data_IF_698649568828
#
_entry.id   IF_698649568828
#
_cell.length_a   1.000
_cell.length_b   1.000
_cell.length_c   1.000
_cell.angle_alpha   90.00
_cell.angle_beta   90.00
_cell.angle_gamma   90.00
#
_symmetry.space_group_name_H-M   'P 1'
#
loop_
_entity.id
_entity.type
_entity.pdbx_description
1 polymer ?
#
# COMPACT_ATOMS: atom_id res chain seq x y z
N UNK A 1 63.31 -32.87 13.27
CA UNK A 1 62.24 -31.84 14.06
C UNK A 1 61.32 -31.13 13.19
N UNK A 2 60.14 -31.69 13.45
CA UNK A 2 59.20 -31.25 12.27
C UNK A 2 57.89 -30.31 13.17
N UNK A 3 57.67 -29.20 12.65
CA UNK A 3 56.95 -28.26 13.29
C UNK A 3 55.95 -28.43 13.06
N UNK A 4 54.59 -28.46 14.30
CA UNK A 4 53.43 -28.80 14.20
C UNK A 4 52.55 -27.90 13.54
N UNK A 5 51.66 -28.32 12.81
CA UNK A 5 50.64 -27.36 12.98
C UNK A 5 49.68 -26.35 13.64
N UNK A 6 49.90 -25.07 13.77
CA UNK A 6 49.06 -24.35 14.72
C UNK A 6 47.94 -24.05 14.11
N UNK A 7 47.11 -24.65 14.92
CA UNK A 7 45.37 -24.76 14.77
C UNK A 7 44.97 -23.12 15.11
N UNK A 8 44.68 -22.43 14.20
CA UNK A 8 43.98 -21.30 14.25
C UNK A 8 42.34 -21.23 14.72
N UNK A 9 42.14 -21.23 16.05
CA UNK A 9 40.80 -21.47 16.67
C UNK A 9 39.92 -20.32 15.69
N UNK A 10 39.21 -20.61 14.66
CA UNK A 10 38.16 -19.29 14.15
C UNK A 10 37.04 -19.40 15.44
N UNK A 11 37.10 -18.29 15.79
CA UNK A 11 36.23 -17.98 16.41
C UNK A 11 34.73 -18.26 15.78
N UNK A 12 33.73 -18.69 15.74
CA UNK A 12 32.51 -19.04 15.91
C UNK A 12 31.45 -18.15 15.85
N UNK A 13 32.12 -16.81 15.37
CA UNK A 13 31.17 -15.46 15.33
C UNK A 13 31.13 -14.71 13.95
N UNK A 14 32.15 -15.49 13.39
CA UNK A 14 32.57 -14.45 12.14
C UNK A 14 31.10 -14.69 11.27
N UNK A 15 30.52 -13.54 11.15
CA UNK A 15 29.25 -13.52 10.34
C UNK A 15 29.72 -12.95 8.76
N UNK A 16 29.58 -14.23 7.78
CA UNK A 16 30.30 -13.69 6.76
C UNK A 16 29.17 -11.78 6.20
N UNK A 17 30.21 -11.34 5.59
CA UNK A 17 29.35 -10.03 4.88
C UNK A 17 29.70 -9.59 3.48
N UNK A 18 29.07 -9.31 3.60
CA UNK A 18 29.02 -8.45 2.20
C UNK A 18 29.25 -6.72 2.15
N UNK A 19 29.63 -6.53 1.20
CA UNK A 19 29.30 -5.01 0.91
C UNK A 19 28.34 -4.01 0.09
N UNK A 20 27.43 -3.61 0.58
CA UNK A 20 26.31 -2.82 0.21
C UNK A 20 26.68 -2.46 -0.81
N UNK A 21 26.15 -2.66 -2.38
CA UNK A 21 26.62 -1.63 -3.42
C UNK A 21 25.45 -0.88 -3.70
N UNK A 22 25.87 0.15 -4.44
CA UNK A 22 24.59 1.33 -5.01
C UNK A 22 24.05 0.51 -6.56
N UNK A 23 23.09 -0.05 -6.93
CA UNK A 23 22.53 -0.45 -7.76
C UNK A 23 21.67 1.06 -8.52
N UNK A 24 21.71 1.57 -9.46
CA UNK A 24 21.46 2.89 -10.10
C UNK A 24 20.16 2.08 -11.22
N UNK A 25 19.14 3.10 -10.91
CA UNK A 25 17.82 1.82 -11.53
C UNK A 25 17.13 3.05 -12.15
N UNK A 26 17.13 3.11 -13.66
CA UNK A 26 16.54 3.62 -14.70
C UNK A 26 15.14 3.42 -14.76
N UNK A 27 14.57 4.27 -15.21
CA UNK A 27 13.12 4.01 -15.41
C UNK A 27 12.88 3.67 -17.05
N UNK A 28 11.51 2.97 -17.13
CA UNK A 28 11.72 2.51 -18.50
C UNK A 28 12.59 1.08 -18.92
N UNK A 29 12.68 1.41 -20.58
CA UNK A 29 13.05 -0.11 -20.88
C UNK A 29 15.16 -0.54 -19.96
N UNK A 30 15.88 1.09 -19.58
CA UNK A 30 16.54 0.91 -19.25
C UNK A 30 16.72 0.16 -17.63
N UNK A 31 15.60 0.11 -17.07
CA UNK A 31 15.74 -0.84 -15.69
C UNK A 31 15.97 -1.83 -16.07
N UNK A 32 16.06 -3.08 -17.68
CA UNK A 32 16.61 -4.22 -17.57
C UNK A 32 17.76 -4.38 -17.99
N UNK A 33 18.75 -3.14 -17.56
CA UNK A 33 20.42 -2.93 -17.80
C UNK A 33 20.47 -3.45 -16.69
N UNK A 34 19.40 -3.40 -15.25
CA UNK A 34 19.91 -3.66 -14.13
C UNK A 34 19.72 -5.33 -13.40
N UNK A 35 19.24 -6.36 -14.50
CA UNK A 35 18.34 -7.42 -14.30
C UNK A 35 19.71 -8.79 -13.65
N UNK A 36 20.23 -8.45 -14.56
CA UNK A 36 21.55 -9.73 -14.25
C UNK A 36 22.13 -9.67 -12.86
N UNK A 37 22.91 -8.33 -12.36
CA UNK A 37 22.57 -7.89 -10.85
C UNK A 37 21.58 -8.15 -9.93
N UNK A 38 20.83 -8.20 -10.13
CA UNK A 38 19.21 -8.09 -9.25
C UNK A 38 19.45 -9.77 -9.31
N UNK A 39 19.43 -10.90 -10.26
CA UNK A 39 19.87 -12.14 -10.43
C UNK A 39 21.00 -12.68 -9.16
N UNK A 40 21.95 -11.80 -8.77
CA UNK A 40 23.22 -12.21 -8.30
C UNK A 40 22.47 -11.96 -6.85
N UNK A 41 21.73 -11.35 -6.74
CA UNK A 41 21.27 -10.45 -5.36
C UNK A 41 20.32 -12.08 -5.07
N UNK A 42 19.29 -12.16 -5.81
CA UNK A 42 18.41 -13.36 -5.24
C UNK A 42 18.71 -14.30 -5.43
N UNK A 43 19.92 -14.67 -5.47
CA UNK A 43 21.05 -15.75 -5.46
C UNK A 43 21.83 -15.61 -3.74
N UNK A 44 21.46 -14.64 -3.18
CA UNK A 44 22.11 -14.51 -2.38
C UNK A 44 23.67 -13.81 -2.30
N UNK A 45 24.17 -13.66 -3.46
CA UNK A 45 25.53 -13.62 -4.13
C UNK A 45 26.04 -12.20 -3.72
N UNK A 46 25.11 -10.70 -3.61
CA UNK A 46 25.86 -9.21 -3.82
C UNK A 46 24.56 -8.90 -2.54
N UNK A 47 24.59 -7.80 -2.17
CA UNK A 47 23.77 -7.35 -1.07
C UNK A 47 23.50 -5.59 -1.87
N UNK A 48 22.82 -4.94 -2.62
CA UNK A 48 22.13 -3.77 -3.39
C UNK A 48 21.35 -3.13 -2.63
N UNK A 49 21.63 -1.77 -2.80
CA UNK A 49 20.97 -0.72 -2.49
C UNK A 49 20.23 0.37 -4.18
N UNK A 50 19.07 -0.15 -4.44
CA UNK A 50 18.45 0.41 -4.92
C UNK A 50 18.37 1.73 -5.63
N UNK A 51 18.71 2.19 -6.08
CA UNK A 51 18.88 4.32 -5.97
C UNK A 51 18.15 4.25 -7.39
N UNK A 52 16.94 5.61 -7.90
CA UNK A 52 17.44 5.97 -8.75
C UNK A 52 18.41 7.00 -9.31
N UNK A 53 18.56 6.88 -10.53
CA UNK A 53 19.44 7.12 -11.61
C UNK A 53 19.16 7.97 -12.22
N UNK A 54 17.84 8.47 -12.49
CA UNK A 54 17.58 9.79 -12.71
C UNK A 54 17.11 11.08 -11.62
N UNK A 55 17.27 10.58 -10.33
CA UNK A 55 17.27 11.26 -9.80
C UNK A 55 18.94 11.45 -8.42
N UNK A 56 19.82 12.01 -8.86
CA UNK A 56 21.20 11.77 -8.46
C UNK A 56 20.81 12.83 -6.94
N UNK A 57 20.29 13.66 -6.65
CA UNK A 57 20.12 13.71 -4.85
C UNK A 57 19.52 12.95 -4.21
N UNK A 58 18.46 12.07 -5.30
CA UNK A 58 17.55 11.59 -4.07
C UNK A 58 18.99 10.10 -3.92
N UNK A 59 19.27 9.88 -5.14
CA UNK A 59 20.25 8.74 -4.64
C UNK A 59 21.74 9.21 -3.98
N UNK A 60 21.75 10.00 -3.50
CA UNK A 60 23.31 10.20 -3.14
C UNK A 60 22.58 10.62 -1.29
N UNK A 61 21.19 10.77 -1.28
CA UNK A 61 20.47 10.94 0.18
C UNK A 61 20.33 9.36 0.89
N UNK A 62 20.12 8.24 -0.05
CA UNK A 62 19.94 7.26 0.02
C UNK A 62 21.46 6.59 0.26
N UNK A 63 21.86 6.52 -0.45
CA UNK A 63 23.86 6.22 -0.40
C UNK A 63 24.40 6.83 1.13
N UNK A 64 24.26 8.05 1.47
CA UNK A 64 24.45 8.77 2.78
C UNK A 64 23.90 7.79 3.73
N UNK A 65 22.47 8.00 3.92
CA UNK A 65 21.54 7.63 5.40
C UNK A 65 21.83 5.81 5.03
N UNK A 66 22.15 5.02 3.80
CA UNK A 66 22.00 3.59 4.02
C UNK A 66 23.67 3.15 4.38
N UNK A 67 24.31 4.19 4.37
CA UNK A 67 25.41 3.64 4.56
C UNK A 67 26.11 2.14 3.27
N UNK A 68 26.15 3.24 1.66
CA UNK A 68 26.16 2.32 1.11
C UNK A 68 28.13 2.11 0.82
N UNK A 69 28.21 1.22 0.53
CA UNK A 69 30.05 0.33 0.88
C UNK A 69 30.25 0.60 1.86
N UNK A 70 29.81 0.31 2.46
CA UNK A 70 29.97 0.11 4.29
C UNK A 70 29.24 -1.54 4.02
N UNK A 71 30.30 -2.74 5.40
CA UNK A 71 30.01 -4.07 5.35
C UNK A 71 28.20 -3.94 5.72
N UNK A 72 27.67 -5.09 5.24
CA UNK A 72 26.17 -5.57 5.60
C UNK A 72 25.99 -7.03 5.78
N UNK A 73 25.59 -7.98 6.80
CA UNK A 73 25.25 -9.40 6.58
C UNK A 73 24.97 -9.62 5.05
N UNK A 74 25.87 -10.91 4.88
CA UNK A 74 25.44 -11.86 3.38
C UNK A 74 24.46 -12.30 3.25
N UNK A 75 23.73 -12.43 3.60
CA UNK A 75 22.30 -13.01 3.79
C UNK A 75 21.05 -11.68 3.67
N UNK A 76 21.41 -10.51 3.37
CA UNK A 76 20.70 -8.92 3.10
C UNK A 76 21.05 -9.20 1.41
N UNK A 77 20.00 -9.37 1.05
CA UNK A 77 20.35 -9.19 -0.83
C UNK A 77 20.07 -7.65 -1.30
N UNK A 78 18.81 -7.39 -0.55
CA UNK A 78 18.51 -5.68 -1.34
C UNK A 78 18.34 -5.46 0.16
N UNK A 79 18.49 -3.80 0.38
CA UNK A 79 18.34 -2.77 1.58
C UNK A 79 16.77 -1.85 0.20
N UNK A 80 15.90 -2.26 0.47
CA UNK A 80 14.49 -1.29 0.17
C UNK A 80 14.47 0.01 0.57
N UNK A 81 14.61 0.98 0.04
CA UNK A 81 14.32 2.62 0.86
C UNK A 81 12.52 2.84 0.91
N UNK A 82 12.30 3.17 2.27
CA UNK A 82 10.89 3.58 2.42
C UNK A 82 10.67 5.19 1.59
N UNK A 83 9.68 5.90 1.72
CA UNK A 83 9.80 6.82 1.06
C UNK A 83 9.54 8.11 2.35
N UNK A 84 9.44 7.61 3.91
CA UNK A 84 9.70 8.26 4.80
C UNK A 84 8.72 9.49 4.88
N UNK A 85 8.09 9.58 5.88
CA UNK A 85 6.93 10.76 5.92
C UNK A 85 7.45 11.96 7.23
N UNK A 86 8.64 11.18 7.66
CA UNK A 86 9.66 12.03 8.78
C UNK A 86 10.65 12.14 8.17
N UNK A 87 11.24 12.45 7.24
CA UNK A 87 12.26 13.10 6.39
C UNK A 87 13.56 12.27 5.94
N UNK A 88 13.82 10.93 6.93
CA UNK A 88 14.83 10.08 6.64
C UNK A 88 14.30 8.98 6.16
N UNK A 89 14.45 8.56 4.92
CA UNK A 89 14.25 6.93 4.66
C UNK A 89 15.12 5.97 5.13
N UNK A 90 13.89 5.19 5.57
CA UNK A 90 14.45 3.81 6.21
C UNK A 90 14.46 3.21 5.29
N UNK A 91 15.79 2.23 5.40
CA UNK A 91 16.11 1.26 4.60
C UNK A 91 15.61 -0.32 4.96
N UNK A 92 14.67 -0.49 4.70
CA UNK A 92 14.56 -2.45 5.23
C UNK A 92 15.24 -3.56 4.48
N UNK A 93 15.93 -3.91 4.94
CA UNK A 93 16.70 -5.11 5.01
C UNK A 93 16.18 -6.49 4.63
N UNK A 94 16.29 -6.56 3.14
CA UNK A 94 15.48 -8.25 2.66
C UNK A 94 16.66 -8.99 2.13
N UNK A 95 16.01 -10.20 2.88
CA UNK A 95 16.92 -11.59 2.43
C UNK A 95 16.52 -12.26 1.01
N UNK A 96 17.83 -12.73 0.98
CA UNK A 96 17.30 -13.38 -0.91
C UNK A 96 15.82 -14.54 -0.01
N UNK A 97 15.91 -15.08 1.01
CA UNK A 97 14.68 -16.00 1.48
C UNK A 97 13.29 -14.84 1.90
N UNK A 98 13.34 -13.99 2.11
CA UNK A 98 12.49 -12.97 2.24
C UNK A 98 11.63 -12.73 0.87
N UNK A 99 12.83 -12.17 -0.35
CA UNK A 99 12.33 -12.15 -1.65
C UNK A 99 11.72 -13.44 -2.31
N UNK A 100 12.15 -14.19 -2.00
CA UNK A 100 11.62 -15.64 -3.05
C UNK A 100 10.52 -16.09 -1.96
N UNK A 101 10.36 -15.92 -0.69
CA UNK A 101 9.08 -16.39 -0.27
C UNK A 101 7.72 -15.12 -0.68
N UNK A 102 8.30 -14.32 -0.88
CA UNK A 102 7.07 -13.39 -1.40
C UNK A 102 6.63 -13.43 -2.88
N UNK A 103 7.90 -13.72 -3.64
CA UNK A 103 7.59 -14.02 -5.12
C UNK A 103 6.94 -15.16 -5.26
N UNK A 104 6.96 -16.19 -4.55
CA UNK A 104 6.62 -17.76 -4.73
C UNK A 104 4.89 -17.58 -4.04
N UNK A 105 5.00 -17.01 -3.29
CA UNK A 105 3.19 -16.72 -2.73
C UNK A 105 2.76 -15.97 -3.61
N UNK A 106 3.00 -15.08 -3.94
CA UNK A 106 2.41 -14.15 -5.01
C UNK A 106 2.25 -15.08 -6.36
N UNK A 107 3.27 -15.37 -7.10
CA UNK A 107 2.63 -16.86 -8.11
C UNK A 107 2.16 -17.16 -8.09
N UNK A 108 1.98 -18.36 -6.55
CA UNK A 108 0.89 -19.52 -6.12
C UNK A 108 -0.39 -18.58 -6.63
N UNK A 109 -0.67 -17.32 -5.42
CA UNK A 109 -2.14 -16.38 -5.99
C UNK A 109 -2.33 -16.02 -7.22
N UNK A 110 -1.35 -16.06 -7.88
CA UNK A 110 -1.41 -15.89 -9.52
C UNK A 110 -1.81 -16.93 -10.51
N UNK A 111 -1.91 -18.04 -9.57
CA UNK A 111 -2.17 -19.33 -10.71
C UNK A 111 -0.46 -19.79 -10.95
N UNK A 112 -0.03 -19.59 -10.77
CA UNK A 112 1.55 -20.00 -11.47
C UNK A 112 2.80 -18.40 -11.97
N UNK A 113 4.15 -18.93 -11.62
CA UNK A 113 4.81 -18.10 -12.30
C UNK A 113 4.84 -17.77 -13.67
N UNK A 114 5.48 -16.58 -14.28
CA UNK A 114 4.69 -15.70 -15.61
C UNK A 114 5.76 -14.43 -15.91
N UNK A 115 6.12 -13.95 -16.71
CA UNK A 115 6.74 -12.46 -17.50
C UNK A 115 5.42 -11.66 -16.94
N UNK A 116 6.66 -10.83 -16.38
CA UNK A 116 5.96 -9.16 -15.61
C UNK A 116 6.04 -8.09 -16.43
N UNK A 117 5.33 -7.26 -16.33
CA UNK A 117 5.64 -5.79 -17.67
C UNK A 117 5.89 -4.95 -16.30
N UNK A 118 7.09 -4.21 -16.23
CA UNK A 118 7.23 -3.43 -15.44
C UNK A 118 6.99 -1.61 -16.46
N UNK A 119 5.73 -1.22 -14.84
CA UNK A 119 4.87 0.06 -15.67
C UNK A 119 5.76 0.90 -14.19
N UNK A 120 6.29 0.86 -13.09
CA UNK A 120 6.10 1.27 -11.91
C UNK A 120 7.99 1.91 -11.79
N UNK A 121 8.86 2.60 -10.85
CA UNK A 121 9.73 3.00 -10.56
C UNK A 121 10.52 1.66 -10.09
N UNK A 122 11.53 1.35 -10.98
CA UNK A 122 11.73 0.21 -10.19
C UNK A 122 13.00 0.47 -9.14
N UNK A 123 13.27 1.45 -8.51
CA UNK A 123 13.94 1.74 -7.40
C UNK A 123 13.19 1.67 -6.09
N UNK A 124 11.82 1.36 -6.38
CA UNK A 124 10.83 1.23 -5.30
C UNK A 124 10.62 -0.12 -5.53
N UNK A 125 9.97 -0.93 -4.22
CA UNK A 125 10.02 -1.96 -4.12
C UNK A 125 8.76 -2.85 -5.52
N UNK A 126 7.55 -1.86 -5.17
CA UNK A 126 6.28 -2.37 -6.51
C UNK A 126 7.21 -2.99 -7.58
N UNK A 127 7.98 -2.62 -8.14
CA UNK A 127 9.00 -1.78 -8.86
C UNK A 127 9.67 -2.79 -9.23
N UNK A 128 10.44 -3.19 -8.57
CA UNK A 128 11.97 -4.34 -7.68
C UNK A 128 10.91 -5.29 -8.02
N UNK A 129 10.36 -5.59 -6.87
CA UNK A 129 9.47 -7.16 -7.30
C UNK A 129 8.73 -7.28 -9.01
N UNK A 130 8.18 -6.92 -9.59
CA UNK A 130 7.98 -6.96 -11.03
C UNK A 130 9.28 -7.86 -11.93
N UNK A 131 10.30 -7.17 -11.49
CA UNK A 131 11.65 -7.46 -12.15
C UNK A 131 12.23 -8.79 -11.67
N UNK A 132 11.90 -8.81 -10.29
CA UNK A 132 12.49 -10.23 -9.38
C UNK A 132 11.17 -11.80 -9.31
N UNK A 133 10.07 -10.91 -9.82
CA UNK A 133 8.95 -11.83 -10.07
C UNK A 133 9.40 -12.63 -11.26
N UNK A 134 9.52 -11.86 -13.09
CA UNK A 134 9.80 -12.49 -13.52
C UNK A 134 11.15 -13.27 -13.76
N UNK A 135 12.40 -12.62 -13.26
CA UNK A 135 13.56 -13.95 -12.75
C UNK A 135 13.31 -14.71 -12.45
N UNK A 136 12.59 -14.78 -11.29
CA UNK A 136 12.37 -16.29 -10.47
C UNK A 136 11.53 -17.27 -11.24
N UNK A 137 10.83 -16.81 -12.33
CA UNK A 137 9.86 -17.67 -13.29
C UNK A 137 10.61 -18.07 -14.41
N UNK A 138 11.96 -17.57 -14.83
CA UNK A 138 12.88 -17.98 -15.77
C UNK A 138 12.59 -17.05 -16.77
N UNK A 139 11.62 -16.13 -16.97
CA UNK A 139 11.10 -15.00 -18.12
C UNK A 139 12.05 -13.98 -18.29
N UNK A 140 11.56 -13.66 -19.83
CA UNK A 140 12.46 -12.03 -19.72
C UNK A 140 11.23 -11.11 -18.94
N UNK A 141 11.96 -10.17 -18.26
CA UNK A 141 11.08 -9.11 -18.23
C UNK A 141 11.02 -7.94 -19.77
N UNK A 142 10.01 -7.37 -19.47
CA UNK A 142 9.40 -6.54 -20.35
C UNK A 142 9.10 -4.88 -19.18
N UNK A 143 9.32 -4.14 -20.23
CA UNK A 143 8.82 -2.65 -19.64
C UNK A 143 8.68 -1.77 -20.15
N UNK A 144 7.68 -0.54 -20.18
CA UNK A 144 7.13 0.69 -20.57
C UNK A 144 8.12 1.27 -20.97
N UNK A 145 8.06 2.35 -22.02
CA UNK A 145 8.87 3.41 -22.24
C UNK A 145 8.51 4.45 -21.47
N UNK A 146 9.04 5.27 -21.27
CA UNK A 146 8.65 6.22 -19.50
C UNK A 146 9.29 7.75 -19.92
N UNK A 147 10.61 7.78 -21.39
CA UNK A 147 11.15 8.92 -21.31
C UNK A 147 10.15 9.94 -21.23
N UNK A 148 8.83 10.27 -21.72
CA UNK A 148 7.86 11.23 -22.09
C UNK A 148 6.63 11.18 -20.79
N UNK A 149 7.00 9.96 -19.16
CA UNK A 149 6.10 9.39 -18.54
C UNK A 149 5.06 8.40 -18.96
N UNK A 150 4.25 8.28 -18.15
CA UNK A 150 3.27 7.34 -18.42
C UNK A 150 2.31 7.41 -19.17
N UNK A 151 2.01 7.31 -20.33
CA UNK A 151 1.23 6.94 -21.52
C UNK A 151 0.36 5.48 -21.53
N UNK A 152 -1.19 5.30 -21.72
CA UNK A 152 -1.65 4.16 -22.14
C UNK A 152 -0.91 3.61 -23.20
N UNK A 153 -0.91 4.16 -24.31
CA UNK A 153 -0.64 3.54 -25.51
C UNK A 153 0.71 2.91 -25.55
N UNK A 154 1.80 3.66 -24.64
CA UNK A 154 2.99 2.58 -24.10
C UNK A 154 3.13 1.44 -23.46
N UNK A 155 1.90 1.43 -22.76
CA UNK A 155 1.29 -0.14 -22.11
C UNK A 155 1.14 -0.60 -22.87
N UNK A 156 0.19 -0.60 -23.75
CA UNK A 156 -0.76 -1.19 -24.78
C UNK A 156 0.60 -2.26 -25.88
N UNK A 157 1.37 -0.97 -26.23
CA UNK A 157 2.63 -1.92 -27.32
C UNK A 157 3.59 -2.65 -26.33
N UNK A 158 4.10 -2.28 -25.33
CA UNK A 158 4.58 -3.63 -24.41
C UNK A 158 3.65 -4.38 -24.03
N UNK A 159 2.67 -4.94 -24.21
CA UNK A 159 1.88 -6.11 -23.34
C UNK A 159 1.87 -6.53 -24.87
N UNK A 160 1.78 -6.08 -26.18
CA UNK A 160 1.87 -6.74 -27.13
C UNK A 160 3.10 -7.49 -27.58
N UNK A 161 4.58 -7.00 -26.44
CA UNK A 161 5.76 -7.47 -26.89
C UNK A 161 5.79 -8.48 -25.50
N UNK A 162 5.51 -8.93 -24.48
CA UNK A 162 4.91 -9.70 -23.97
C UNK A 162 4.68 -11.43 -24.77
N UNK A 163 5.63 -12.33 -23.97
CA UNK A 163 5.40 -13.50 -25.35
C UNK A 163 5.53 -15.06 -24.12
N UNK A 164 5.40 -14.41 -22.54
CA UNK A 164 5.21 -15.52 -21.85
C UNK A 164 3.91 -16.16 -21.41
N UNK A 165 3.98 -17.43 -21.04
CA UNK A 165 2.78 -18.09 -21.17
C UNK A 165 1.79 -17.54 -20.16
N UNK A 166 2.02 -17.04 -18.78
CA UNK A 166 1.07 -16.49 -18.07
C UNK A 166 1.86 -14.59 -18.40
N UNK A 167 0.58 -13.23 -18.47
CA UNK A 167 1.06 -12.16 -18.28
C UNK A 167 0.84 -11.18 -17.26
N UNK A 168 1.79 -10.79 -16.69
CA UNK A 168 1.62 -9.94 -15.33
C UNK A 168 1.90 -8.39 -15.46
N UNK A 169 1.13 -7.85 -14.94
CA UNK A 169 1.56 -6.36 -14.21
C UNK A 169 1.55 -5.74 -12.92
N UNK A 170 2.25 -5.02 -12.45
CA UNK A 170 1.93 -4.05 -11.16
C UNK A 170 1.62 -3.14 -11.64
N UNK A 171 0.56 -2.15 -11.11
CA UNK A 171 0.27 -0.52 -11.45
C UNK A 171 -0.03 0.02 -10.52
N UNK A 172 -0.17 1.66 -10.56
CA UNK A 172 -0.91 2.33 -9.08
C UNK A 172 -2.24 2.88 -9.40
N UNK A 173 -3.31 3.04 -8.95
CA UNK A 173 -4.73 3.52 -9.22
C UNK A 173 -4.82 4.47 -10.11
N UNK A 174 -3.98 5.47 -10.26
CA UNK A 174 -3.78 6.84 -11.11
C UNK A 174 -3.58 6.14 -12.49
N UNK A 175 -2.28 5.19 -12.83
CA UNK A 175 -2.27 4.55 -14.19
C UNK A 175 -3.73 3.63 -14.30
N UNK A 176 -4.19 3.16 -13.44
CA UNK A 176 -5.58 2.25 -14.06
C UNK A 176 -6.57 3.17 -14.72
N UNK A 177 -7.19 4.03 -13.89
CA UNK A 177 -7.80 5.26 -14.44
C UNK A 177 -7.02 5.68 -15.69
N UNK A 178 -6.30 5.84 -15.79
CA UNK A 178 -5.68 6.90 -17.35
C UNK A 178 -5.96 5.42 -17.93
N UNK A 179 -5.61 4.74 -17.84
CA UNK A 179 -5.58 3.57 -18.86
C UNK A 179 -7.02 3.35 -19.42
N UNK A 180 -8.46 3.05 -18.35
CA UNK A 180 -9.60 2.84 -18.01
C UNK A 180 -10.17 3.83 -19.48
N UNK A 181 -9.29 5.27 -19.35
CA UNK A 181 -9.42 5.95 -20.11
C UNK A 181 -9.18 5.97 -21.61
N UNK A 182 -8.54 4.74 -21.88
CA UNK A 182 -8.12 4.38 -23.25
C UNK A 182 -8.38 3.34 -23.98
N UNK A 183 -9.27 3.20 -24.91
CA UNK A 183 -10.20 1.17 -25.53
C UNK A 183 -8.77 0.42 -25.37
N UNK A 184 -8.20 0.94 -26.47
CA UNK A 184 -7.01 0.03 -27.05
C UNK A 184 -6.00 -0.29 -25.47
N UNK A 185 -5.97 0.30 -24.95
CA UNK A 185 -5.20 0.14 -23.60
C UNK A 185 -5.90 -0.61 -22.79
N UNK A 186 -7.04 -0.60 -22.57
CA UNK A 186 -7.76 -1.18 -21.69
C UNK A 186 -7.94 -2.71 -22.13
N UNK A 187 -8.37 -2.82 -23.47
CA UNK A 187 -8.31 -4.00 -24.18
C UNK A 187 -6.75 -4.98 -24.08
N UNK A 188 -6.12 -4.45 -24.02
CA UNK A 188 -4.64 -4.66 -23.72
C UNK A 188 -4.23 -5.55 -22.41
N UNK A 189 -4.91 -5.01 -21.65
CA UNK A 189 -4.77 -5.25 -19.76
C UNK A 189 -6.11 -5.95 -19.40
N UNK A 190 -6.74 -5.81 -20.10
CA UNK A 190 -7.67 -6.64 -20.06
C UNK A 190 -7.04 -8.31 -20.92
N UNK A 191 -6.02 -8.55 -21.29
CA UNK A 191 -5.59 -9.78 -22.11
C UNK A 191 -4.56 -10.25 -21.20
N UNK A 192 -4.09 -9.71 -19.83
CA UNK A 192 -3.23 -9.99 -19.06
C UNK A 192 -3.94 -11.00 -18.04
N UNK A 193 -3.08 -12.22 -17.47
CA UNK A 193 -3.65 -12.98 -16.56
C UNK A 193 -3.89 -12.54 -15.16
N UNK A 194 -3.24 -11.31 -15.18
CA UNK A 194 -3.51 -10.74 -12.90
C UNK A 194 -2.95 -9.07 -13.59
N UNK A 195 -3.48 -7.96 -12.82
CA UNK A 195 -3.06 -6.92 -12.26
C UNK A 195 -3.16 -6.69 -11.24
N UNK A 196 -1.95 -6.77 -10.70
CA UNK A 196 -1.55 -5.91 -9.04
C UNK A 196 -2.17 -4.72 -9.11
N UNK A 197 -3.18 -3.91 -8.32
CA UNK A 197 -3.23 -2.59 -8.03
C UNK A 197 -2.75 -2.08 -6.83
N UNK A 198 -1.67 -1.45 -6.66
CA UNK A 198 -1.56 -1.00 -4.96
C UNK A 198 -0.65 0.00 -4.66
N UNK A 199 0.04 -0.07 -4.06
CA UNK A 199 0.29 1.18 -3.39
C UNK A 199 0.05 2.82 -2.85
N UNK A 200 -1.60 2.44 -2.72
CA UNK A 200 -2.54 3.36 -2.46
C UNK A 200 -3.73 3.16 -2.48
N UNK A 201 -4.54 3.50 -1.72
CA UNK A 201 -6.27 3.08 -1.67
C UNK A 201 -6.79 3.21 -3.02
N UNK A 202 -7.67 2.02 -3.53
CA UNK A 202 -8.07 2.14 -4.74
C UNK A 202 -9.42 2.24 -4.72
N UNK A 203 -10.04 3.18 -5.03
CA UNK A 203 -11.66 3.08 -5.42
C UNK A 203 -12.28 1.97 -5.51
N UNK A 204 -13.30 1.69 -5.16
CA UNK A 204 -14.69 0.82 -4.81
C UNK A 204 -14.94 0.89 -6.71
N UNK A 205 -15.34 2.02 -6.91
CA UNK A 205 -15.86 2.31 -8.71
C UNK A 205 -14.79 2.01 -9.17
N UNK A 206 -13.62 2.41 -9.12
CA UNK A 206 -12.09 2.12 -10.03
C UNK A 206 -12.15 0.92 -10.50
N UNK A 207 -12.28 -0.10 -9.30
CA UNK A 207 -12.23 -1.64 -9.27
C UNK A 207 -13.09 -2.23 -9.71
N UNK A 208 -14.27 -1.34 -9.94
CA UNK A 208 -15.45 -2.28 -10.40
C UNK A 208 -15.72 -2.09 -12.01
N UNK A 209 -15.40 -0.80 -12.60
CA UNK A 209 -15.08 -0.08 -14.13
C UNK A 209 -13.79 -1.27 -14.61
N UNK A 210 -12.67 -1.41 -13.96
CA UNK A 210 -11.91 -2.55 -14.59
C UNK A 210 -12.06 -3.60 -14.54
N UNK A 211 -12.65 -4.34 -13.76
CA UNK A 211 -13.69 -5.75 -13.67
C UNK A 211 -14.67 -6.13 -14.85
N UNK A 212 -15.64 -4.48 -14.83
CA UNK A 212 -16.37 -4.73 -15.79
C UNK A 212 -15.38 -4.57 -17.21
N UNK A 213 -14.57 -3.97 -17.38
CA UNK A 213 -13.78 -3.77 -18.62
C UNK A 213 -12.98 -5.63 -18.77
N UNK A 214 -12.98 -6.46 -18.45
CA UNK A 214 -12.64 -7.84 -18.44
C UNK A 214 -11.10 -7.79 -17.88
N UNK A 215 -10.95 -6.83 -17.05
CA UNK A 215 -9.33 -6.74 -16.38
C UNK A 215 -9.62 -7.85 -15.21
N UNK A 216 -8.81 -8.25 -15.38
CA UNK A 216 -8.36 -9.41 -14.04
C UNK A 216 -7.58 -8.76 -12.88
N UNK A 217 -8.49 -7.85 -12.38
CA UNK A 217 -7.25 -6.90 -11.18
C UNK A 217 -7.41 -7.47 -9.80
N UNK A 218 -6.67 -7.51 -8.94
CA UNK A 218 -6.10 -7.61 -7.63
C UNK A 218 -5.44 -6.40 -6.79
N UNK A 219 -6.46 -6.25 -5.82
CA UNK A 219 -5.64 -5.31 -4.66
C UNK A 219 -4.26 -5.91 -4.41
N UNK A 220 -3.57 -4.59 -3.48
CA UNK A 220 -2.66 -5.17 -3.16
C UNK A 220 -2.05 -4.34 -1.99
N UNK A 221 -2.09 -4.75 -0.85
CA UNK A 221 -1.38 -4.04 0.65
C UNK A 221 -0.44 -4.86 0.70
N UNK A 222 0.94 -3.99 0.99
CA UNK A 222 2.20 -4.45 1.54
C UNK A 222 3.08 -3.03 1.40
N UNK A 223 4.16 -3.25 1.93
CA UNK A 223 5.65 -2.01 1.81
C UNK A 223 6.89 -2.28 1.98
N UNK A 224 7.92 -2.28 1.53
CA UNK A 224 9.30 -2.36 1.12
C UNK A 224 9.58 -3.24 2.71
N UNK A 225 9.23 -3.40 4.16
CA UNK A 225 9.38 -4.24 5.04
C UNK A 225 8.48 -5.58 4.78
N UNK A 226 7.87 -5.84 4.09
CA UNK A 226 7.12 -7.30 4.01
C UNK A 226 7.56 -7.52 2.36
N UNK A 227 8.25 -7.14 2.18
CA UNK A 227 9.09 -7.30 0.27
C UNK A 227 8.00 -7.14 -0.56
N UNK A 228 6.93 -6.23 -0.70
CA UNK A 228 6.25 -5.97 -1.61
C UNK A 228 4.87 -5.92 -1.09
N UNK A 229 3.58 -6.36 -1.79
CA UNK A 229 2.75 -6.85 -1.37
C UNK A 229 2.43 -8.18 -0.53
N UNK A 230 1.76 -8.23 0.54
CA UNK A 230 1.52 -9.17 1.25
C UNK A 230 0.10 -9.49 1.53
N UNK A 231 -0.80 -8.76 1.09
CA UNK A 231 -2.17 -9.62 1.22
C UNK A 231 -3.11 -8.76 -0.46
N UNK A 232 -3.36 -9.98 -0.60
CA UNK A 232 -4.72 -9.30 -1.85
C UNK A 232 -5.69 -9.83 -1.86
N UNK A 233 -6.63 -8.76 -2.70
CA UNK A 233 -8.15 -8.53 -2.08
C UNK A 233 -8.73 -8.92 -0.80
N UNK A 234 -7.26 -8.00 0.46
CA UNK A 234 -7.81 -8.30 1.74
C UNK A 234 -7.74 -9.96 2.14
N UNK A 235 -7.16 -10.87 1.52
CA UNK A 235 -6.52 -11.91 1.84
C UNK A 235 -5.40 -12.09 1.91
N UNK A 236 -4.36 -12.78 3.17
CA UNK A 236 -2.88 -13.23 3.47
C UNK A 236 -2.42 -13.65 2.04
N UNK A 237 -1.48 -13.53 1.80
CA UNK A 237 -0.49 -14.20 0.70
C UNK A 237 -0.21 -15.75 1.87
N UNK A 238 0.21 -16.79 1.25
CA UNK A 238 0.72 -18.17 1.86
C UNK A 238 1.98 -17.59 2.31
N UNK A 239 1.59 -18.20 3.81
CA UNK A 239 3.06 -17.76 4.39
C UNK A 239 3.10 -16.68 5.60
N UNK A 240 2.26 -15.22 4.68
CA UNK A 240 1.59 -14.17 6.02
C UNK A 240 0.77 -14.52 6.62
N UNK A 241 1.07 -14.23 7.71
CA UNK A 241 0.13 -14.49 8.90
C UNK A 241 -0.06 -12.58 9.45
N UNK A 242 -1.29 -12.08 9.38
CA UNK A 242 -1.46 -10.99 9.68
C UNK A 242 -2.98 -10.67 10.93
N UNK A 243 -2.29 -10.01 12.20
CA UNK A 243 -3.52 -9.19 12.72
C UNK A 243 -3.79 -8.21 13.10
N UNK A 244 -4.70 -7.57 14.16
CA UNK A 244 -5.29 -6.81 14.37
C UNK A 244 -4.88 -6.41 15.87
N UNK A 245 -3.71 -5.68 16.29
CA UNK A 245 -3.22 -5.42 17.61
C UNK A 245 -4.51 -4.27 17.97
N UNK A 246 -4.96 -4.36 19.30
CA UNK A 246 -6.00 -3.44 19.92
C UNK A 246 -4.75 -2.60 20.06
N UNK A 247 -5.47 -0.99 19.70
CA UNK A 247 -4.61 -0.04 20.14
C UNK A 247 -4.52 0.07 21.69
N UNK A 248 -3.27 0.89 22.12
CA UNK A 248 -2.78 0.97 23.06
C UNK A 248 -3.49 1.84 24.23
N UNK A 249 -4.31 1.44 24.58
CA UNK A 249 -5.03 2.29 25.64
C UNK A 249 -6.41 2.98 25.39
N UNK A 250 -5.99 3.80 24.26
CA UNK A 250 -6.74 4.85 23.66
C UNK A 250 -8.37 4.39 22.72
N UNK A 251 -9.07 3.68 23.16
CA UNK A 251 -10.14 2.96 22.27
C UNK A 251 -9.96 3.93 21.34
N UNK A 252 -10.87 3.55 19.78
CA UNK A 252 -11.48 3.92 19.20
C UNK A 252 -12.78 3.57 19.63
N UNK A 253 -13.26 4.40 19.76
CA UNK A 253 -14.99 4.13 20.39
C UNK A 253 -16.12 4.12 19.21
N UNK A 254 -16.49 2.76 18.97
CA UNK A 254 -17.76 2.85 18.74
C UNK A 254 -18.44 2.94 19.59
N UNK A 255 -19.43 4.25 18.87
CA UNK A 255 -20.32 5.21 20.01
C UNK A 255 -21.60 4.93 20.32
N UNK A 256 -21.69 3.00 20.66
CA UNK A 256 -22.64 1.78 21.48
C UNK A 256 -22.17 2.15 22.71
N UNK A 257 -22.37 3.19 23.67
CA UNK A 257 -22.59 2.31 25.22
C UNK A 257 -23.74 2.69 25.84
N UNK A 258 -24.84 1.54 25.66
CA UNK A 258 -25.53 1.04 26.40
C UNK A 258 -25.16 1.06 27.89
N UNK A 259 -25.82 2.25 28.72
CA UNK A 259 -25.84 1.97 30.35
C UNK A 259 -26.14 1.02 31.00
N UNK A 260 -24.91 0.31 31.90
CA UNK A 260 -26.11 -0.63 32.75
C UNK A 260 -24.79 -0.23 34.19
N UNK A 261 -24.70 0.55 35.20
CA UNK A 261 -24.20 0.33 35.88
C UNK A 261 -24.01 -0.75 37.30
N UNK A 262 -22.98 -1.14 37.94
CA UNK A 262 -22.85 -2.23 38.82
C UNK A 262 -21.66 -2.07 39.41
N UNK A 263 -21.55 -1.75 40.31
CA UNK A 263 -20.14 -1.86 41.88
C UNK A 263 -19.73 -2.93 41.85
N UNK A 264 -18.79 -2.97 42.36
CA UNK A 264 -18.03 -4.06 43.01
C UNK A 264 -16.67 -4.29 43.22
N UNK A 265 -15.63 -4.00 44.59
CA UNK A 265 -14.38 -3.88 44.76
C UNK A 265 -14.20 -5.76 44.85
N UNK A 266 -13.41 -6.11 44.73
CA UNK A 266 -11.89 -6.78 45.69
C UNK A 266 -10.67 -7.18 45.03
N UNK A 267 -9.72 -6.84 45.97
CA UNK A 267 -8.56 -7.31 45.70
C UNK A 267 -7.93 -8.61 45.27
N UNK A 268 -7.22 -9.20 44.49
CA UNK A 268 -5.92 -10.23 44.77
C UNK A 268 -5.48 -10.28 44.10
N UNK A 269 -3.88 -10.27 44.57
CA UNK A 269 -2.38 -10.45 43.92
C UNK A 269 -2.43 -12.16 43.44
N UNK A 270 -2.03 -12.46 42.52
CA UNK A 270 -1.04 -13.43 42.26
C UNK A 270 -0.85 -13.81 40.97
N UNK A 271 0.71 -13.95 40.53
CA UNK A 271 1.52 -14.34 39.44
C UNK A 271 2.13 -15.39 39.12
N UNK A 272 1.37 -15.88 37.92
CA UNK A 272 2.01 -17.02 37.23
C UNK A 272 3.04 -16.98 36.24
N UNK A 273 4.47 -17.32 36.19
CA UNK A 273 5.00 -17.52 35.16
C UNK A 273 4.76 -18.19 34.10
N UNK A 274 5.16 -17.95 33.24
CA UNK A 274 4.87 -19.10 31.80
C UNK A 274 3.56 -19.14 30.83
N UNK A 275 3.79 -18.06 30.08
CA UNK A 275 2.41 -18.05 29.38
C UNK A 275 3.59 -17.79 27.53
N UNK A 276 3.66 -19.07 26.86
CA UNK A 276 3.42 -19.44 25.60
C UNK A 276 2.96 -18.28 24.82
N UNK A 277 3.16 -18.43 23.27
CA UNK A 277 2.67 -17.21 23.45
C UNK A 277 1.68 -18.17 21.88
N UNK A 278 0.46 -17.82 23.01
CA UNK A 278 -0.29 -18.15 22.54
C UNK A 278 -1.41 -17.44 21.26
N UNK A 279 -1.91 -17.97 20.09
CA UNK A 279 -2.88 -17.66 19.20
C UNK A 279 -3.85 -16.50 19.87
N UNK A 280 -4.06 -15.65 19.80
CA UNK A 280 -5.40 -14.92 19.66
C UNK A 280 -6.93 -15.57 18.56
N UNK A 281 -7.28 -16.10 19.31
CA UNK A 281 -8.58 -16.98 18.19
C UNK A 281 -8.90 -15.20 17.69
N UNK A 282 -9.44 -15.67 16.43
CA UNK A 282 -10.58 -14.28 15.58
C UNK A 282 -11.57 -14.08 16.16
N UNK A 283 -11.37 -13.21 17.11
CA UNK A 283 -12.94 -12.79 17.27
C UNK A 283 -12.98 -11.50 17.50
N UNK A 284 -13.67 -10.67 17.05
CA UNK A 284 -14.50 -9.43 16.71
C UNK A 284 -13.64 -8.39 17.56
N UNK A 285 -12.99 -8.22 16.91
CA UNK A 285 -11.78 -7.02 17.40
C UNK A 285 -12.06 -6.20 16.79
N UNK A 286 -12.44 -4.70 17.11
CA UNK A 286 -12.69 -3.57 16.51
C UNK A 286 -11.22 -3.01 15.92
N UNK A 287 -11.43 -1.97 14.79
CA UNK A 287 -10.15 -1.34 14.12
C UNK A 287 -8.94 -0.82 15.27
N UNK A 288 -8.15 -1.52 14.24
CA UNK A 288 -6.52 -1.45 15.58
C UNK A 288 -5.76 -1.41 14.44
N UNK A 289 -4.36 -1.73 14.92
CA UNK A 289 -3.22 -1.80 14.06
C UNK A 289 -2.41 -3.05 13.46
N UNK A 290 -2.65 -3.03 12.36
CA UNK A 290 -2.39 -4.04 11.41
C UNK A 290 -0.42 -4.48 11.97
N UNK A 291 -0.83 -6.02 12.03
CA UNK A 291 0.54 -6.42 12.71
C UNK A 291 0.90 -7.56 11.55
N UNK A 292 1.82 -8.04 10.89
CA UNK A 292 2.33 -8.60 9.52
C UNK A 292 3.32 -9.21 10.13
N UNK A 293 3.15 -10.31 10.19
CA UNK A 293 4.53 -11.50 10.15
C UNK A 293 4.25 -12.76 9.05
N UNK A 294 5.81 -13.51 9.09
CA UNK A 294 6.17 -14.33 8.71
C UNK A 294 7.05 -14.19 7.30
N UNK A 295 7.68 -14.86 6.47
CA UNK A 295 9.09 -15.12 6.02
C UNK A 295 8.83 -14.53 5.09
N UNK A 296 8.63 -13.59 4.63
CA UNK A 296 8.57 -11.82 3.74
C UNK A 296 8.92 -10.65 4.64
N UNK A 297 8.88 -10.75 5.86
CA UNK A 297 9.00 -9.86 6.73
C UNK A 297 10.22 -9.44 6.47
N UNK A 298 11.28 -8.58 6.38
CA UNK A 298 12.00 -7.78 6.76
C UNK A 298 12.88 -8.01 7.65
N UNK A 299 14.62 -8.01 7.88
CA UNK A 299 14.89 -8.39 9.35
C UNK A 299 15.04 -7.12 10.05
N UNK A 300 14.61 -6.28 9.70
CA UNK A 300 14.64 -4.68 10.30
C UNK A 300 15.25 -3.80 8.98
N UNK A 301 15.39 -2.82 10.08
CA UNK A 301 15.82 -1.50 9.28
C UNK A 301 17.65 -1.22 9.25
N UNK A 302 18.22 -0.96 8.46
CA UNK A 302 19.73 -0.74 7.89
C UNK A 302 20.33 0.44 8.89
N UNK A 303 19.48 1.28 8.92
CA UNK A 303 19.70 2.65 9.64
C UNK A 303 19.28 3.33 10.68
N UNK A 304 18.14 2.53 11.50
CA UNK A 304 17.78 2.97 12.60
C UNK A 304 17.11 1.46 13.13
N UNK A 305 17.31 1.14 14.46
CA UNK A 305 16.38 -0.13 15.29
C UNK A 305 15.27 0.71 15.79
N UNK A 306 14.38 -0.20 15.17
CA UNK A 306 12.81 -0.10 15.39
C UNK A 306 12.31 -0.89 16.06
N UNK A 307 11.59 -0.79 17.01
CA UNK A 307 10.61 -2.03 17.73
C UNK A 307 9.75 -2.73 16.80
N UNK A 308 9.12 -1.55 16.17
CA UNK A 308 7.83 -2.30 15.42
C UNK A 308 8.20 -2.98 14.23
N UNK A 309 9.39 -3.11 13.68
CA UNK A 309 9.96 -4.07 12.92
C UNK A 309 11.18 -5.07 13.22
N UNK A 310 10.89 -6.11 14.10
CA UNK A 310 11.86 -6.44 15.14
C UNK A 310 11.07 -8.10 15.00
N UNK A 311 12.11 -9.35 15.04
CA UNK A 311 11.79 -10.78 15.40
C UNK A 311 10.73 -11.27 14.01
N UNK A 312 10.98 -10.86 13.04
CA UNK A 312 9.84 -11.26 11.65
C UNK A 312 8.54 -10.65 11.59
N UNK A 313 8.38 -9.52 12.98
CA UNK A 313 7.02 -8.82 12.87
C UNK A 313 7.21 -7.66 12.36
N UNK A 314 6.46 -7.25 11.61
CA UNK A 314 6.26 -5.68 11.50
C UNK A 314 4.60 -5.08 11.79
N UNK A 315 4.98 -4.17 12.91
CA UNK A 315 4.07 -3.32 13.47
C UNK A 315 3.99 -2.06 12.67
N UNK A 316 2.65 -2.19 11.28
CA UNK A 316 2.45 -0.82 10.41
C UNK A 316 2.17 0.04 11.04
N UNK A 317 2.07 1.11 10.59
CA UNK A 317 1.16 2.60 10.83
C UNK A 317 -0.38 2.38 10.26
N UNK A 318 -0.31 1.31 10.12
CA UNK A 318 -1.67 1.30 9.34
C UNK A 318 -2.74 0.41 10.28
N UNK A 319 -4.15 1.53 10.37
CA UNK A 319 -5.36 0.78 11.04
C UNK A 319 -6.31 0.05 9.94
N UNK A 320 -6.55 -0.95 10.47
CA UNK A 320 -7.73 -2.22 9.72
C UNK A 320 -8.48 -3.01 10.64
N UNK A 321 -9.28 -3.70 9.96
CA UNK A 321 -10.22 -4.72 10.58
C UNK A 321 -10.68 -5.98 9.88
N UNK A 322 -10.65 -7.01 10.40
CA UNK A 322 -11.36 -8.12 9.79
C UNK A 322 -13.04 -7.72 9.40
N UNK A 323 -12.99 -7.91 8.06
CA UNK A 323 -14.69 -7.97 7.51
C UNK A 323 -14.80 -9.34 7.90
N UNK A 324 -16.38 -10.15 8.43
CA UNK A 324 -16.24 -11.52 8.87
C UNK A 324 -17.73 -11.57 8.26
N UNK A 325 -18.56 -10.47 7.61
CA UNK A 325 -19.52 -10.78 6.61
C UNK A 325 -19.31 -11.82 5.29
N UNK A 326 -18.42 -11.55 5.17
CA UNK A 326 -17.96 -12.15 3.58
C UNK A 326 -18.69 -13.63 3.54
N UNK A 327 -19.18 -13.96 3.94
CA UNK A 327 -20.15 -15.13 4.12
C UNK A 327 -21.41 -15.75 3.47
N UNK A 328 -22.34 -14.68 2.94
CA UNK A 328 -23.21 -14.23 2.36
C UNK A 328 -23.37 -14.77 0.94
N UNK A 329 -23.13 -16.26 0.10
CA UNK A 329 -22.51 -17.06 -1.05
C UNK A 329 -23.97 -16.27 -1.69
N UNK A 330 -23.99 -15.26 -2.68
CA UNK A 330 -25.26 -15.11 -3.72
C UNK A 330 -24.48 -14.16 -5.13
N UNK A 331 -22.90 -15.38 -5.19
CA UNK A 331 -22.42 -14.97 -6.72
C UNK A 331 -21.98 -16.27 -7.20
N UNK A 332 -22.52 -16.29 -8.13
CA UNK A 332 -22.30 -17.64 -8.87
C UNK A 332 -21.44 -17.15 -10.16
N UNK A 333 -20.44 -16.17 -9.41
CA UNK A 333 -19.73 -15.72 -10.36
C UNK A 333 -17.92 -16.80 -10.28
N UNK A 334 -17.30 -17.67 -11.14
CA UNK A 334 -16.64 -18.51 -10.56
C UNK A 334 -15.31 -17.35 -10.53
N UNK A 335 -15.31 -16.22 -11.27
CA UNK A 335 -14.05 -15.09 -10.91
C UNK A 335 -14.31 -14.39 -9.71
N UNK A 336 -15.09 -14.31 -8.82
CA UNK A 336 -15.30 -14.06 -8.04
C UNK A 336 -13.86 -14.27 -6.75
N UNK A 337 -12.89 -13.48 -6.20
CA UNK A 337 -12.06 -14.41 -5.05
C UNK A 337 -12.89 -14.33 -4.00
N UNK A 338 -14.47 -14.43 -3.68
CA UNK A 338 -14.87 -14.78 -2.59
C UNK A 338 -15.27 -16.69 -2.42
N UNK A 339 -14.63 -16.88 -2.97
CA UNK A 339 -14.79 -18.49 -3.73
C UNK A 339 -14.65 -19.22 -2.12
N UNK A 340 -15.31 -20.60 -1.85
CA UNK A 340 -15.83 -21.08 -1.08
C UNK A 340 -14.01 -21.87 0.02
N UNK A 341 -13.89 -20.40 0.27
CA UNK A 341 -12.68 -20.43 1.37
C UNK A 341 -12.79 -19.78 2.46
N UNK A 342 -14.23 -19.32 3.24
CA UNK A 342 -14.17 -18.09 3.63
C UNK A 342 -13.75 -17.89 4.77
N UNK A 343 -12.66 -17.41 5.16
CA UNK A 343 -11.52 -16.81 6.08
C UNK A 343 -11.60 -14.74 6.00
N UNK A 344 -11.97 -14.41 6.96
CA UNK A 344 -11.97 -12.55 6.93
C UNK A 344 -11.35 -12.57 6.00
N UNK A 345 -11.54 -10.64 5.70
CA UNK A 345 -10.70 -10.35 4.74
C UNK A 345 -10.50 -8.67 5.87
N UNK A 346 -9.55 -8.65 5.80
CA UNK A 346 -8.53 -7.76 6.42
C UNK A 346 -9.30 -6.14 4.91
N UNK A 347 -9.48 -4.93 5.89
CA UNK A 347 -10.21 -3.88 5.52
C UNK A 347 -8.79 -2.83 5.99
N UNK A 348 -8.26 -2.28 5.17
CA UNK A 348 -6.91 -1.37 5.64
C UNK A 348 -7.83 0.16 5.68
N UNK A 349 -8.33 0.37 6.80
CA UNK A 349 -8.68 2.10 7.30
C UNK A 349 -8.03 2.99 6.96
N UNK A 350 -6.93 2.70 6.51
CA UNK A 350 -5.63 4.49 6.64
C UNK A 350 -4.63 4.10 7.64
N UNK A 351 -4.22 5.47 7.74
CA UNK A 351 -2.78 5.62 8.20
C UNK A 351 -3.06 5.99 9.94
N UNK A 352 -2.32 5.57 10.94
CA UNK A 352 -2.61 5.89 12.52
C UNK A 352 -2.43 7.26 12.38
N UNK A 353 -1.13 7.43 11.58
CA UNK A 353 -0.35 9.20 11.42
C UNK A 353 -1.47 10.33 11.20
N UNK A 354 -2.35 9.61 9.95
CA UNK A 354 -3.54 10.42 9.71
C UNK A 354 -4.98 10.38 10.27
N UNK A 355 -4.82 10.35 11.31
CA UNK A 355 -6.05 9.96 12.20
C UNK A 355 -6.33 11.84 12.52
N UNK A 356 -7.47 12.08 12.35
CA UNK A 356 -8.35 13.31 12.45
C UNK A 356 -8.63 13.06 13.87
N UNK A 357 -8.37 13.93 14.80
CA UNK A 357 -8.78 13.84 16.32
C UNK A 357 -10.14 15.54 16.36
N UNK A 358 -11.09 15.15 15.99
CA UNK A 358 -12.07 16.47 16.02
C UNK A 358 -13.19 15.91 17.29
N UNK A 359 -13.33 17.68 18.02
CA UNK A 359 -14.02 17.34 19.40
C UNK A 359 -13.97 16.15 20.34
N UNK A 360 -12.82 15.63 20.58
CA UNK A 360 -12.41 14.70 21.17
C UNK A 360 -12.31 12.87 20.77
N UNK A 361 -13.02 13.04 19.24
CA UNK A 361 -13.27 11.73 18.80
C UNK A 361 -11.93 11.62 17.69
N UNK A 362 -12.08 10.12 17.20
CA UNK A 362 -10.76 9.79 16.19
C UNK A 362 -11.37 9.40 14.94
N UNK A 363 -11.15 9.99 14.32
CA UNK A 363 -11.34 9.51 12.72
C UNK A 363 -10.51 9.30 11.65
N UNK A 364 -10.58 8.02 11.47
CA UNK A 364 -9.57 7.34 10.29
C UNK A 364 -10.84 8.15 8.64
N UNK A 365 -9.42 8.94 8.09
CA UNK A 365 -9.94 9.49 6.79
C UNK A 365 -10.47 8.36 5.45
N UNK A 366 -9.29 7.41 5.77
CA UNK A 366 -10.33 6.10 4.65
C UNK A 366 -11.51 5.80 4.62
N UNK A 367 -12.26 5.09 6.02
CA UNK A 367 -13.76 5.16 5.59
C UNK A 367 -14.54 6.10 5.13
N UNK A 368 -14.03 7.33 5.04
CA UNK A 368 -15.03 8.32 5.11
C UNK A 368 -14.81 8.69 3.27
N UNK A 369 -13.48 8.70 3.43
CA UNK A 369 -13.05 8.44 1.56
C UNK A 369 -13.88 7.43 0.61
N UNK A 370 -14.12 6.67 1.18
CA UNK A 370 -14.37 5.12 0.76
C UNK A 370 -16.07 5.56 0.51
N UNK A 371 -16.73 6.29 1.61
CA UNK A 371 -17.91 6.80 1.09
C UNK A 371 -18.39 7.84 0.36
N UNK A 372 -17.31 8.71 0.18
CA UNK A 372 -17.43 9.63 -0.92
C UNK A 372 -17.54 8.96 -2.46
N UNK A 373 -16.86 7.90 -2.52
CA UNK A 373 -16.11 7.68 -3.67
C UNK A 373 -17.43 6.69 -4.06
N UNK A 374 -17.83 6.24 -3.61
CA UNK A 374 -19.15 5.35 -3.55
C UNK A 374 -20.17 5.96 -4.11
N UNK A 375 -20.10 7.14 -4.11
CA UNK A 375 -21.42 8.07 -4.47
C UNK A 375 -21.15 8.17 -6.37
N UNK A 376 -20.64 7.31 -6.82
CA UNK A 376 -20.67 7.35 -8.10
C UNK A 376 -20.27 9.01 -9.13
N UNK A 377 -20.73 10.14 -8.52
CA UNK A 377 -20.39 11.24 -9.13
C UNK A 377 -18.96 11.57 -8.71
N UNK A 378 -18.27 10.88 -8.07
CA UNK A 378 -16.71 11.38 -6.86
C UNK A 378 -16.24 10.51 -8.16
N UNK A 379 -15.10 10.57 -8.56
CA UNK A 379 -14.07 10.03 -9.09
C UNK A 379 -13.05 9.87 -7.98
N UNK A 380 -11.93 10.70 -6.89
CA UNK A 380 -11.14 10.57 -5.79
C UNK A 380 -11.81 11.74 -4.65
N UNK A 381 -11.38 11.02 -3.89
CA UNK A 381 -11.80 12.00 -2.66
C UNK A 381 -10.58 11.49 -1.91
N UNK A 382 -10.03 12.51 -0.63
CA UNK A 382 -9.43 13.01 0.76
C UNK A 382 -9.74 13.39 1.65
N UNK A 383 -9.61 13.24 2.67
CA UNK A 383 -10.46 13.72 3.94
C UNK A 383 -9.01 14.15 4.56
N UNK A 384 -8.92 15.41 5.29
CA UNK A 384 -7.79 15.95 6.22
C UNK A 384 -9.04 16.78 7.71
N UNK A 385 -8.24 16.79 8.89
CA UNK A 385 -8.48 17.73 9.34
C UNK A 385 -7.70 19.61 9.17
N UNK A 386 -8.64 20.36 9.73
CA UNK A 386 -8.34 21.65 9.48
C UNK A 386 -8.39 22.66 10.50
N UNK A 387 -7.70 23.11 11.13
CA UNK A 387 -7.83 23.93 12.69
C UNK A 387 -9.26 24.39 12.70
N UNK A 388 -9.83 24.41 14.02
CA UNK A 388 -11.33 24.69 14.69
C UNK A 388 -10.97 24.79 15.70
N UNK A 389 -11.80 26.35 16.21
CA UNK A 389 -11.32 26.67 17.71
C UNK A 389 -12.07 25.84 18.51
N UNK A 390 -13.41 24.97 18.43
CA UNK A 390 -14.14 24.58 19.58
C UNK A 390 -13.96 23.19 19.83
N UNK A 391 -13.40 22.28 18.06
CA UNK A 391 -12.65 20.96 17.69
C UNK A 391 -11.32 20.25 17.76
N UNK A 392 -10.73 21.36 17.88
CA UNK A 392 -9.14 21.52 17.84
C UNK A 392 -8.88 21.31 15.93
N UNK A 393 -9.55 20.33 15.31
CA UNK A 393 -9.98 20.54 14.11
C UNK A 393 -11.07 19.26 13.48
N UNK A 394 -11.66 20.36 11.88
CA UNK A 394 -12.99 19.95 11.88
C UNK A 394 -12.57 18.73 10.71
N UNK A 395 -13.37 17.70 10.30
CA UNK A 395 -13.25 17.16 9.74
C UNK A 395 -13.52 17.49 7.98
N UNK A 396 -12.95 17.68 7.04
CA UNK A 396 -13.04 18.05 5.95
C UNK A 396 -12.59 17.43 5.10
N UNK A 397 -13.55 17.77 3.19
CA UNK A 397 -13.19 16.50 2.21
C UNK A 397 -12.58 17.25 0.87
N UNK A 398 -11.62 16.77 0.29
CA UNK A 398 -11.99 17.04 -1.17
C UNK A 398 -12.14 16.49 -2.03
N UNK A 399 -12.95 16.96 -3.18
CA UNK A 399 -13.12 15.73 -4.16
C UNK A 399 -13.17 15.83 -5.52
N UNK A 400 -12.40 15.19 -6.40
CA UNK A 400 -12.76 15.42 -7.76
C UNK A 400 -13.36 14.56 -8.41
N UNK A 401 -14.65 15.00 -9.53
CA UNK A 401 -15.60 14.59 -10.12
C UNK A 401 -15.26 13.51 -11.36
N UNK A 402 -15.83 12.92 -11.37
CA UNK A 402 -16.02 12.81 -13.36
C UNK A 402 -16.06 13.53 -13.80
N UNK A 403 -15.16 13.85 -14.74
CA UNK A 403 -15.99 14.52 -16.33
C UNK A 403 -17.12 14.17 -16.98
N UNK A 404 -17.91 15.38 -17.02
CA UNK A 404 -19.10 15.05 -17.23
C UNK A 404 -19.28 14.96 -18.77
N UNK A 405 -18.67 14.24 -19.38
CA UNK A 405 -18.07 13.54 -20.61
C UNK A 405 -18.51 12.61 -21.04
N UNK A 406 -18.81 11.61 -20.35
CA UNK A 406 -19.21 10.20 -20.50
C UNK A 406 -20.81 9.91 -19.97
N UNK A 407 -21.72 10.38 -20.70
CA UNK A 407 -23.41 10.27 -20.33
C UNK A 407 -23.79 9.29 -20.21
N UNK A 408 -24.30 9.02 -18.57
CA UNK A 408 -25.77 7.89 -18.47
C UNK A 408 -26.44 8.55 -19.68
N UNK A 409 -27.40 7.93 -20.68
CA UNK A 409 -28.21 8.49 -21.53
C UNK A 409 -29.55 9.29 -20.61
N UNK A 410 -29.26 10.33 -20.53
CA UNK A 410 -31.06 11.13 -20.49
C UNK A 410 -30.37 12.08 -19.58
N UNK A 411 -29.24 12.80 -19.46
CA UNK A 411 -28.98 13.81 -18.53
C UNK A 411 -28.09 15.05 -19.00
N UNK A 412 -28.72 16.30 -19.37
CA UNK A 412 -27.88 17.68 -19.85
C UNK A 412 -27.01 17.71 -18.23
N UNK A 413 -25.78 17.98 -19.09
CA UNK A 413 -24.72 18.33 -17.87
C UNK A 413 -24.73 19.99 -18.02
N UNK A 414 -24.93 20.67 -16.40
CA UNK A 414 -24.77 21.83 -16.13
C UNK A 414 -23.47 22.02 -16.76
N UNK A 415 -22.96 23.25 -17.02
CA UNK A 415 -21.70 24.14 -16.96
C UNK A 415 -21.20 25.02 -15.66
N UNK A 416 -19.88 24.15 -15.05
CA UNK A 416 -19.76 24.75 -13.48
C UNK A 416 -19.35 26.07 -13.36
N UNK A 417 -20.32 26.96 -13.59
CA UNK A 417 -20.24 28.33 -12.63
C UNK A 417 -19.68 28.14 -11.20
N UNK A 418 -19.26 29.29 -10.20
CA UNK A 418 -18.59 28.92 -9.08
C UNK A 418 -19.77 28.91 -8.19
N UNK A 419 -21.11 29.69 -8.63
CA UNK A 419 -22.44 29.28 -8.14
C UNK A 419 -22.87 27.52 -8.40
N UNK A 420 -22.24 26.95 -8.88
CA UNK A 420 -22.84 25.55 -8.55
C UNK A 420 -22.18 24.67 -7.82
N UNK A 421 -21.07 25.04 -7.89
CA UNK A 421 -19.92 24.25 -7.12
C UNK A 421 -20.43 24.47 -5.56
N UNK A 422 -20.85 25.10 -5.19
CA UNK A 422 -21.59 25.04 -3.65
C UNK A 422 -22.67 24.51 -2.79
N UNK A 423 -23.50 24.24 -4.13
CA UNK A 423 -24.65 23.31 -4.50
C UNK A 423 -24.03 21.78 -4.85
N UNK A 424 -23.37 21.75 -5.56
CA UNK A 424 -22.50 20.09 -5.28
C UNK A 424 -22.05 20.22 -3.97
N UNK A 425 -21.80 20.54 -3.23
CA UNK A 425 -20.68 20.34 -2.21
C UNK A 425 -21.57 20.13 -0.69
N UNK A 426 -22.84 20.81 -1.31
CA UNK A 426 -23.85 20.40 0.08
C UNK A 426 -24.63 19.20 -0.25
N UNK A 427 -24.79 19.10 -1.64
CA UNK A 427 -25.40 17.86 -2.03
C UNK A 427 -24.60 16.24 -1.69
N UNK A 428 -23.47 16.32 -1.95
CA UNK A 428 -22.62 15.38 -1.72
C UNK A 428 -22.95 15.20 -0.63
N UNK A 429 -22.80 16.35 0.65
CA UNK A 429 -22.87 15.88 2.27
C UNK A 429 -24.10 15.32 2.40
N UNK A 430 -25.07 15.66 1.86
CA UNK A 430 -26.38 15.78 2.54
C UNK A 430 -26.72 13.65 1.80
N UNK A 431 -25.64 13.25 0.98
CA UNK A 431 -25.91 11.92 0.32
C UNK A 431 -25.43 11.15 1.70
N UNK A 432 -23.99 11.30 1.89
CA UNK A 432 -23.18 11.09 2.92
C UNK A 432 -23.95 10.55 4.35
N UNK A 433 -24.58 11.23 4.68
CA UNK A 433 -25.61 11.59 6.20
C UNK A 433 -26.32 10.05 6.65
N UNK A 434 -26.59 9.60 5.11
CA UNK A 434 -27.50 8.02 5.97
C UNK A 434 -26.50 6.84 5.69
N UNK A 435 -25.48 7.27 5.14
CA UNK A 435 -24.00 6.14 5.13
C UNK A 435 -23.12 6.34 6.62
N UNK A 436 -22.92 7.48 7.00
CA UNK A 436 -21.74 7.56 7.52
C UNK A 436 -22.80 8.16 8.95
N UNK A 437 -21.64 7.72 10.30
CA UNK A 437 -22.46 8.32 11.38
C UNK A 437 -22.45 9.90 11.19
N UNK A 438 -23.12 10.32 11.94
CA UNK A 438 -23.54 11.92 12.17
C UNK A 438 -22.16 12.70 12.09
N UNK A 439 -20.97 12.26 13.25
CA UNK A 439 -20.00 12.83 13.48
C UNK A 439 -18.84 12.34 12.45
N UNK A 440 -19.40 11.83 11.68
CA UNK A 440 -17.99 11.54 10.40
C UNK A 440 -18.28 12.22 9.32
N UNK A 441 -19.71 12.69 8.98
CA UNK A 441 -20.08 13.78 7.81
C UNK A 441 -19.25 14.94 8.24
N UNK A 442 -18.34 14.86 6.63
CA UNK A 442 -17.59 16.06 6.57
C UNK A 442 -18.30 17.39 7.15
N UNK A 443 -17.42 18.44 7.45
CA UNK A 443 -17.71 19.82 7.95
C UNK A 443 -18.42 20.43 6.28
N UNK A 444 -17.08 20.22 5.75
CA UNK A 444 -17.35 20.78 4.74
C UNK A 444 -16.93 19.83 3.46
N UNK A 445 -17.21 19.73 2.10
CA UNK A 445 -16.85 18.93 0.72
C UNK A 445 -16.30 19.88 -0.15
N UNK A 446 -15.45 19.90 -0.86
CA UNK A 446 -14.82 20.89 -1.41
C UNK A 446 -14.12 20.09 -2.82
N UNK A 447 -14.99 20.53 -3.53
CA UNK A 447 -14.58 20.13 -5.20
C UNK A 447 -13.32 21.52 -5.72
N UNK A 448 -12.59 20.27 -5.89
CA UNK A 448 -11.20 20.29 -6.98
C UNK A 448 -10.50 19.56 -8.29
N UNK A 449 -10.31 20.35 -8.81
CA UNK A 449 -9.66 19.71 -10.61
C UNK A 449 -8.59 18.84 -10.12
N UNK A 450 -7.90 18.80 -9.16
CA UNK A 450 -6.95 17.55 -8.91
C UNK A 450 -6.48 17.70 -6.98
N UNK A 451 -6.31 16.40 -6.95
CA UNK A 451 -5.99 16.22 -5.49
C UNK A 451 -4.67 16.47 -5.91
N UNK A 452 -3.83 17.22 -4.38
CA UNK A 452 -2.33 17.16 -5.25
C UNK A 452 -1.56 15.92 -4.42
N UNK A 453 -0.60 16.13 -5.31
CA UNK A 453 0.80 14.09 -4.91
C UNK A 453 1.14 15.29 -4.62
N UNK A 454 2.36 13.85 -4.10
CA UNK A 454 4.04 13.95 -3.71
C UNK A 454 4.34 13.79 -4.99
N UNK A 455 5.78 14.14 -5.56
CA UNK A 455 7.16 13.05 -6.46
C UNK A 455 6.53 11.99 -6.42
N UNK A 456 6.41 11.00 -5.08
CA UNK A 456 5.91 9.40 -5.53
C UNK A 456 4.78 9.21 -6.02
N UNK A 457 4.06 10.42 -6.47
CA UNK A 457 2.74 9.79 -6.74
C UNK A 457 1.61 9.60 -5.53
N UNK A 458 1.98 9.55 -4.25
CA UNK A 458 1.23 9.77 -3.52
C UNK A 458 0.27 10.70 -3.13
N UNK A 459 -0.81 10.30 -2.37
CA UNK A 459 -1.65 11.86 -1.74
C UNK A 459 -0.52 12.79 -0.61
N UNK A 460 -0.50 14.14 -1.00
CA UNK A 460 -0.07 15.14 -0.38
C UNK A 460 -1.15 15.72 0.72
N UNK A 461 -1.70 14.86 1.46
CA UNK A 461 -1.99 15.18 2.43
C UNK A 461 -1.92 16.39 3.44
N UNK A 462 -0.77 17.08 3.91
CA UNK A 462 -0.35 18.40 4.40
C UNK A 462 -0.43 19.20 3.55
N UNK A 463 -0.04 19.49 2.14
CA UNK A 463 -0.28 20.59 1.31
C UNK A 463 -1.67 20.19 1.63
N UNK A 464 -2.77 19.29 1.35
CA UNK A 464 -4.58 20.19 0.83
C UNK A 464 -4.77 19.97 1.99
N UNK A 465 -4.58 20.10 3.48
CA UNK A 465 -4.65 20.58 4.54
C UNK A 465 -4.52 22.12 4.73
N UNK A 466 -3.51 22.17 4.15
CA UNK A 466 -2.99 23.78 4.39
C UNK A 466 -3.80 24.63 3.22
N UNK A 467 -3.88 24.29 2.43
CA UNK A 467 -5.12 24.51 1.36
C UNK A 467 -6.30 24.53 1.54
N UNK A 468 -7.00 23.59 2.16
CA UNK A 468 -8.50 23.93 2.37
C UNK A 468 -8.54 24.28 3.70
N UNK A 469 -7.46 24.25 4.49
CA UNK A 469 -7.66 25.53 5.58
C UNK A 469 -7.85 26.76 5.42
N UNK A 470 -7.34 27.61 4.73
CA UNK A 470 -7.57 28.78 3.79
C UNK A 470 -8.77 28.94 3.07
N UNK A 471 -9.76 27.80 2.90
CA UNK A 471 -10.81 27.74 2.32
C UNK A 471 -11.52 27.76 3.53
N UNK A 472 -11.72 27.19 4.56
CA UNK A 472 -12.07 26.79 5.36
C UNK A 472 -12.91 28.45 6.39
N UNK A 473 -11.60 28.72 6.85
CA UNK A 473 -11.76 30.06 7.08
C UNK A 473 -12.42 31.26 6.55
N UNK A 474 -12.30 31.41 5.16
CA UNK A 474 -13.31 32.42 4.36
C UNK A 474 -14.66 31.96 4.43
N UNK A 475 -14.75 30.81 4.62
CA UNK A 475 -16.49 30.30 5.07
C UNK A 475 -17.28 30.19 6.19
N UNK A 476 -16.08 30.09 7.09
CA UNK A 476 -16.27 30.50 8.83
C UNK A 476 -16.56 32.20 9.36
N UNK A 477 -16.15 33.15 8.25
CA UNK A 477 -15.79 34.49 8.48
C UNK A 477 -17.21 34.90 8.08
#
# INVERSE_FOLDING_TARGET
MGRAPTLTIVNAHDTVTHRLDLLPMWPGLRALEAVPTLAHALDGKVSLLPVPADDPARAELLARTQRAGDPIDADVAIVACTSGSTGTPKGAMLTAANLRASIDATHARLGGPGQWLLATPPSHIAGLQVLLRTLRAGEVPVAIELSDGFRPSSLADAIAAMSGRRRYTSIVPLQLGRILGDAEATAALASLDGVLVGGQATSPELLRRARAAGVTVLTSYGSSETSGGTVYDGRPLDGADISIADGDGDGYGDGTEGCSGGRGKDRSEESPRGATPGGVAPGTAGPGRIVVSGPMVSRGYRNVDDPDLADGVFRTSDAGSFDHSGGTADSSDPSDPGGPGGGPVLRVLGRMDDVIISGGLKFLPGPIEDALTSLGDVAAAAVVGVPHPELGHAVVAAVTLHDAGSPSPGATPPDPSAADTGAIEEHLRARLAPVLDKHQVPRAVFVVKQLPTLPSGKLDRTGLAATLAARWGMMSE
#
